data_IF_157270675048
#
_entry.id   IF_157270675048
#
_cell.length_a   1.000
_cell.length_b   1.000
_cell.length_c   1.000
_cell.angle_alpha   90.00
_cell.angle_beta   90.00
_cell.angle_gamma   90.00
#
_symmetry.space_group_name_H-M   'P 1'
#
loop_
_entity.id
_entity.type
_entity.pdbx_description
1 polymer ?
#
# COMPACT_ATOMS: atom_id res chain seq x y z
N UNK A 1 14.49 22.85 4.17
CA UNK A 1 14.56 21.11 4.91
C UNK A 1 16.13 20.50 4.46
N UNK A 2 16.33 20.41 5.59
CA UNK A 2 17.83 19.52 5.67
C UNK A 2 17.13 17.97 4.81
N UNK A 3 18.35 17.71 3.95
CA UNK A 3 18.42 16.41 3.11
C UNK A 3 19.22 15.52 4.36
N UNK A 4 17.87 14.53 4.56
CA UNK A 4 18.66 13.11 5.47
C UNK A 4 19.31 12.17 4.79
N UNK A 5 20.49 12.70 5.53
CA UNK A 5 22.32 11.80 5.20
C UNK A 5 21.94 10.06 5.81
N UNK A 6 21.78 9.56 5.13
CA UNK A 6 21.84 7.78 4.91
C UNK A 6 23.55 7.82 4.95
N UNK A 7 24.15 7.04 5.48
CA UNK A 7 25.31 6.42 5.24
C UNK A 7 24.86 4.97 4.50
N UNK A 8 24.25 4.36 4.55
CA UNK A 8 24.03 3.00 3.76
C UNK A 8 22.38 2.93 4.20
N UNK A 9 21.60 3.21 2.45
CA UNK A 9 20.27 2.62 2.31
C UNK A 9 20.25 1.69 1.36
N UNK A 10 19.30 0.48 2.68
CA UNK A 10 19.41 -1.21 1.83
C UNK A 10 17.70 -0.91 1.37
N UNK A 11 17.04 -1.90 0.19
CA UNK A 11 16.17 -2.28 0.36
C UNK A 11 15.63 -3.52 0.72
N UNK A 12 14.62 -3.39 1.88
CA UNK A 12 14.42 -4.16 2.21
C UNK A 12 12.94 -5.14 1.94
N UNK A 13 12.84 -6.31 1.90
CA UNK A 13 11.77 -7.17 1.83
C UNK A 13 11.76 -8.25 2.60
N UNK A 14 10.74 -7.86 2.68
CA UNK A 14 9.96 -8.94 3.88
C UNK A 14 9.09 -9.54 3.18
N UNK A 15 8.87 -10.83 3.10
CA UNK A 15 8.23 -12.20 2.25
C UNK A 15 7.81 -12.85 3.53
N UNK A 16 6.35 -13.54 3.55
CA UNK A 16 5.48 -14.57 4.91
C UNK A 16 4.14 -14.26 4.32
N UNK A 17 3.30 -15.20 5.48
CA UNK A 17 1.87 -14.96 4.70
C UNK A 17 1.16 -13.66 5.45
N UNK A 18 -0.27 -13.77 5.94
CA UNK A 18 -1.30 -12.71 5.36
C UNK A 18 -1.14 -12.85 7.30
N UNK A 19 -1.11 -11.57 7.51
CA UNK A 19 -1.31 -11.21 9.39
C UNK A 19 -0.43 -11.62 10.45
N UNK A 20 0.94 -12.15 10.02
CA UNK A 20 1.88 -12.37 10.40
C UNK A 20 2.92 -11.12 11.24
N UNK A 21 2.37 -9.98 11.24
CA UNK A 21 3.20 -8.84 11.55
C UNK A 21 4.51 -8.84 10.92
N UNK A 22 4.51 -8.39 9.44
CA UNK A 22 5.64 -7.76 8.29
C UNK A 22 5.79 -6.65 8.51
N UNK A 23 5.20 -5.95 8.76
CA UNK A 23 4.79 -4.50 8.25
C UNK A 23 5.21 -3.86 10.28
N UNK A 24 5.00 -4.86 11.12
CA UNK A 24 5.21 -4.80 12.56
C UNK A 24 6.55 -4.96 12.61
N UNK A 25 7.42 -5.58 11.91
CA UNK A 25 8.81 -6.07 11.95
C UNK A 25 9.75 -5.05 11.30
N UNK A 26 9.13 -4.42 10.34
CA UNK A 26 9.66 -2.97 9.80
C UNK A 26 9.56 -2.04 10.35
N UNK A 27 8.73 -1.95 11.43
CA UNK A 27 8.20 -0.46 12.13
C UNK A 27 9.53 -0.80 13.05
N UNK A 28 9.75 -2.01 13.53
CA UNK A 28 10.61 -2.05 15.06
C UNK A 28 12.11 -1.57 14.37
N UNK A 29 12.14 -2.45 12.83
CA UNK A 29 13.77 -1.58 12.28
C UNK A 29 13.76 -0.45 12.13
N UNK A 30 12.58 0.23 11.35
CA UNK A 30 12.60 1.46 11.39
C UNK A 30 13.20 2.69 11.98
N UNK A 31 11.77 2.40 13.14
CA UNK A 31 11.52 3.66 13.91
C UNK A 31 11.38 3.32 15.68
N UNK A 32 11.69 2.12 16.14
CA UNK A 32 11.56 1.48 17.10
C UNK A 32 10.32 1.77 18.02
N UNK A 33 8.85 2.09 17.43
CA UNK A 33 8.20 2.04 17.93
C UNK A 33 6.69 1.00 18.20
N UNK A 34 6.17 0.74 18.82
CA UNK A 34 4.87 -0.13 18.81
C UNK A 34 3.98 0.93 19.79
N UNK A 35 2.61 1.04 18.56
CA UNK A 35 1.62 1.24 19.42
C UNK A 35 0.83 0.44 18.77
N UNK A 36 0.07 0.05 19.59
CA UNK A 36 -0.98 -0.94 19.68
C UNK A 36 -2.40 -0.41 19.98
N UNK A 37 -2.70 0.90 20.03
CA UNK A 37 -4.10 1.88 20.13
C UNK A 37 -4.91 1.77 19.50
N UNK A 38 -6.16 1.41 19.46
CA UNK A 38 -7.38 1.77 18.12
C UNK A 38 -7.09 3.28 18.30
N UNK A 39 -6.75 4.15 16.70
CA UNK A 39 -6.73 5.60 16.42
C UNK A 39 -7.53 6.33 15.23
N UNK A 40 -8.52 7.11 15.84
CA UNK A 40 -9.52 7.69 15.17
C UNK A 40 -8.49 8.77 13.66
N UNK A 41 -8.53 8.25 12.45
CA UNK A 41 -7.65 8.72 11.60
C UNK A 41 -7.51 10.41 11.97
N UNK A 42 -8.44 10.80 12.35
CA UNK A 42 -8.41 12.69 12.08
C UNK A 42 -8.23 12.75 13.16
N UNK A 43 -8.78 12.54 14.63
CA UNK A 43 -8.90 13.29 15.70
C UNK A 43 -7.53 12.92 16.95
N UNK A 44 -6.59 12.42 15.93
CA UNK A 44 -5.02 12.33 16.36
C UNK A 44 -4.08 12.32 15.60
N UNK A 45 -4.48 13.66 14.21
CA UNK A 45 -3.20 13.86 13.68
C UNK A 45 -2.29 13.11 13.26
N UNK A 46 -2.68 11.71 12.48
CA UNK A 46 -2.17 11.06 12.14
C UNK A 46 -2.03 11.62 10.48
N UNK A 47 -3.18 11.76 9.77
CA UNK A 47 -3.14 12.52 8.29
C UNK A 47 -2.53 14.18 8.81
N UNK A 48 -1.45 14.60 8.56
CA UNK A 48 -1.33 15.81 8.72
C UNK A 48 -0.82 16.90 7.46
N UNK A 49 -0.90 16.36 6.20
CA UNK A 49 -0.99 16.93 5.11
C UNK A 49 -1.98 17.19 4.37
N UNK A 50 -2.25 18.10 3.69
CA UNK A 50 -3.99 18.38 3.06
C UNK A 50 -4.53 17.71 2.08
N UNK A 51 -2.94 17.64 1.23
CA UNK A 51 -2.57 16.52 -0.16
C UNK A 51 -3.04 14.90 0.61
N UNK A 52 -2.91 13.94 1.54
CA UNK A 52 -2.92 12.88 2.02
C UNK A 52 -4.59 12.91 2.46
N UNK A 53 -5.17 14.34 3.07
CA UNK A 53 -6.18 14.26 3.47
C UNK A 53 -7.23 14.26 1.93
N UNK A 54 -7.13 14.62 0.98
CA UNK A 54 -8.27 14.89 0.01
C UNK A 54 -7.61 13.24 -1.01
N UNK A 55 -6.69 12.94 -1.05
CA UNK A 55 -6.56 11.85 -1.56
C UNK A 55 -7.04 10.51 -1.13
N UNK A 56 -7.04 10.57 0.40
CA UNK A 56 -8.22 10.04 0.95
C UNK A 56 -9.51 9.93 0.93
N UNK A 57 -9.86 11.04 1.11
CA UNK A 57 -11.18 11.24 1.21
C UNK A 57 -11.50 11.05 -0.62
N UNK A 58 -11.12 11.25 -1.67
CA UNK A 58 -11.00 11.21 -2.75
C UNK A 58 -11.06 9.66 -2.90
N UNK A 59 -11.09 8.70 -2.04
CA UNK A 59 -10.64 7.32 -2.47
C UNK A 59 -11.90 6.22 -1.39
N UNK A 60 -13.37 6.33 -1.96
CA UNK A 60 -14.26 5.40 -1.37
C UNK A 60 -13.69 4.28 -0.54
N UNK A 61 -13.49 4.34 0.09
CA UNK A 61 -12.94 2.24 0.73
C UNK A 61 -14.03 1.22 0.69
N UNK A 62 -15.64 1.59 0.21
CA UNK A 62 -16.86 1.08 0.00
C UNK A 62 -16.39 0.40 -1.34
N UNK A 63 -15.54 0.69 -2.21
CA UNK A 63 -15.13 0.27 -3.01
C UNK A 63 -14.46 -0.92 -3.12
N UNK A 64 -13.92 -0.86 -2.23
CA UNK A 64 -12.44 -2.10 -2.05
C UNK A 64 -12.48 -3.05 -0.67
N UNK A 65 -13.79 -2.60 0.08
CA UNK A 65 -14.31 -3.31 1.12
C UNK A 65 -15.45 -3.88 1.22
N UNK A 66 -16.20 -4.89 1.06
CA UNK A 66 -17.46 -5.34 0.64
C UNK A 66 -18.21 -4.95 2.21
N UNK A 67 -17.59 -5.43 3.61
CA UNK A 67 -18.02 -5.44 4.86
C UNK A 67 -17.59 -4.36 5.59
N UNK A 68 -17.83 -3.65 6.45
CA UNK A 68 -17.91 -2.60 7.68
C UNK A 68 -16.38 -1.80 6.64
N UNK A 69 -16.51 -1.07 5.40
CA UNK A 69 -15.85 -0.36 4.97
C UNK A 69 -15.10 0.81 5.77
N UNK A 70 -15.74 1.67 6.59
CA UNK A 70 -15.74 3.11 7.22
C UNK A 70 -14.91 2.50 8.50
N UNK A 71 -14.85 1.02 9.11
CA UNK A 71 -14.50 0.90 9.82
C UNK A 71 -12.92 0.74 10.34
N UNK A 72 -12.44 1.31 11.65
CA UNK A 72 -11.66 1.39 11.29
C UNK A 72 -10.23 0.44 12.14
N UNK A 73 -10.55 -0.53 11.47
CA UNK A 73 -9.93 -1.93 11.35
C UNK A 73 -9.21 -2.84 9.98
N UNK A 74 -8.80 -3.52 10.06
CA UNK A 74 -8.81 -4.41 8.79
C UNK A 74 -9.81 -5.60 8.91
N UNK A 75 -9.90 -5.25 7.26
CA UNK A 75 -11.39 -5.79 7.10
C UNK A 75 -10.66 -7.31 5.91
N UNK A 76 -11.73 -8.24 6.27
CA UNK A 76 -11.42 -9.31 4.99
C UNK A 76 -11.58 -9.14 3.87
N UNK A 77 -10.82 -9.69 2.51
CA UNK A 77 -10.99 -9.71 1.15
C UNK A 77 -11.34 -11.17 0.24
N UNK A 78 -11.17 -12.07 1.11
CA UNK A 78 -11.08 -13.27 0.55
C UNK A 78 -9.59 -13.78 0.75
N UNK A 79 -9.81 -15.13 0.69
CA UNK A 79 -8.00 -15.37 0.13
C UNK A 79 -6.97 -15.49 1.38
N UNK A 80 -7.38 -15.44 2.47
CA UNK A 80 -6.69 -14.94 3.61
C UNK A 80 -5.85 -13.49 3.55
N UNK A 81 -6.54 -12.53 3.39
CA UNK A 81 -6.29 -11.32 3.27
C UNK A 81 -6.87 -10.61 3.75
N UNK A 82 -6.68 -9.46 4.06
CA UNK A 82 -7.26 -8.32 4.86
C UNK A 82 -6.79 -7.00 3.77
N UNK A 83 -7.69 -6.21 3.30
CA UNK A 83 -7.12 -5.01 3.61
C UNK A 83 -7.01 -4.17 4.77
N UNK A 84 -6.38 -3.33 4.97
CA UNK A 84 -5.49 -2.90 5.91
C UNK A 84 -6.62 -1.65 6.67
N UNK A 85 -6.29 -1.32 7.73
CA UNK A 85 -6.87 -0.39 8.62
C UNK A 85 -6.87 0.84 8.33
N UNK A 86 -7.84 2.32 7.19
CA UNK A 86 -7.78 3.31 7.42
C UNK A 86 -6.35 4.15 7.91
N UNK A 87 -6.21 4.17 8.87
CA UNK A 87 -5.00 4.49 10.01
C UNK A 87 -3.48 4.19 9.07
N UNK A 88 -3.62 2.70 9.03
CA UNK A 88 -2.18 2.47 8.12
C UNK A 88 -1.91 2.76 6.35
N UNK A 89 -3.41 3.03 5.86
CA UNK A 89 -3.30 3.70 4.70
C UNK A 89 -2.69 5.04 4.94
N UNK A 90 -3.31 5.81 5.70
CA UNK A 90 -2.80 7.46 5.78
C UNK A 90 -1.61 7.17 6.58
N UNK A 91 -1.18 6.43 7.50
CA UNK A 91 0.35 6.38 7.89
C UNK A 91 1.48 5.95 6.78
N UNK A 92 1.05 5.40 5.75
CA UNK A 92 1.92 5.18 4.75
C UNK A 92 1.89 5.95 3.55
N UNK A 93 0.94 7.05 3.14
CA UNK A 93 0.68 7.82 2.28
C UNK A 93 1.42 9.30 3.56
N UNK A 94 1.30 9.69 4.37
CA UNK A 94 2.28 10.45 4.92
C UNK A 94 3.71 10.14 4.96
N UNK A 95 4.18 9.01 5.46
CA UNK A 95 5.74 8.57 5.65
C UNK A 95 6.54 8.46 3.84
N UNK A 96 5.41 8.03 2.82
CA UNK A 96 5.98 8.87 1.49
C UNK A 96 5.85 9.50 0.85
N UNK A 97 4.83 10.81 1.60
CA UNK A 97 4.28 12.15 1.24
C UNK A 97 5.69 12.80 0.26
N UNK A 98 6.79 12.59 0.52
CA UNK A 98 8.13 13.94 -0.40
C UNK A 98 8.37 12.94 -1.57
N UNK A 99 8.02 11.44 -1.34
CA UNK A 99 8.62 10.77 -2.54
C UNK A 99 7.52 10.30 -3.59
N UNK A 100 6.38 10.80 -3.03
CA UNK A 100 4.73 10.58 -4.46
C UNK A 100 4.27 12.35 -4.51
N UNK A 101 5.74 12.58 -4.87
CA UNK A 101 5.59 14.34 -5.50
C UNK A 101 4.74 13.56 -7.27
N UNK A 102 3.93 15.00 -7.83
CA UNK A 102 3.42 14.49 -9.26
C UNK A 102 4.66 14.46 -10.21
N UNK A 103 4.02 13.60 -10.87
CA UNK A 103 4.91 12.55 -11.96
C UNK A 103 6.32 11.40 -11.31
N UNK A 104 5.81 11.25 -10.31
CA UNK A 104 6.64 10.32 -9.51
C UNK A 104 6.04 9.00 -9.79
N UNK A 105 7.24 7.82 -9.59
CA UNK A 105 6.69 6.06 -10.28
C UNK A 105 6.82 5.71 -8.41
N UNK A 106 5.54 4.57 -8.20
CA UNK A 106 5.26 4.00 -7.02
C UNK A 106 4.94 2.52 -7.28
N UNK A 107 5.82 1.98 -6.29
CA UNK A 107 5.25 0.14 -7.01
C UNK A 107 4.67 0.08 -5.18
N UNK A 108 3.24 -0.63 -5.46
CA UNK A 108 3.23 -1.28 -4.00
C UNK A 108 3.30 -2.73 -4.51
N UNK A 109 3.75 -3.44 -3.43
CA UNK A 109 3.87 -4.71 -2.99
C UNK A 109 3.23 -5.62 -2.34
N UNK A 110 2.22 -6.47 -2.97
CA UNK A 110 0.71 -6.79 -2.14
C UNK A 110 -0.02 -5.98 -2.11
N UNK A 111 -0.45 -5.25 -3.06
CA UNK A 111 -1.64 -4.20 -3.15
C UNK A 111 -2.72 -4.92 -3.08
N UNK A 112 -3.47 -6.46 -2.98
CA UNK A 112 -4.59 -7.17 -2.22
C UNK A 112 -5.76 -6.39 -2.74
N UNK A 113 -6.21 -5.45 -1.89
CA UNK A 113 -7.62 -4.58 -2.60
C UNK A 113 -7.57 -3.61 -3.52
N UNK A 114 -6.07 -3.19 -4.00
CA UNK A 114 -6.15 -1.92 -4.54
C UNK A 114 -6.33 -0.82 -4.18
N UNK A 115 -6.20 -0.40 -3.10
CA UNK A 115 -7.04 1.05 -2.84
C UNK A 115 -5.68 1.74 -2.15
N UNK A 116 -4.65 1.04 -1.83
CA UNK A 116 -3.79 1.68 -1.47
C UNK A 116 -2.49 2.52 -2.76
N UNK A 117 -2.83 1.68 -3.70
CA UNK A 117 -2.07 1.21 -5.16
C UNK A 117 -2.91 3.13 -5.80
N UNK A 118 -3.87 2.79 -5.34
CA UNK A 118 -5.26 4.04 -6.16
C UNK A 118 -4.58 5.29 -5.13
N UNK A 119 -4.56 5.47 -4.08
CA UNK A 119 -4.26 6.86 -3.01
C UNK A 119 -2.17 6.86 -3.58
N UNK A 120 -1.50 6.04 -3.90
CA UNK A 120 -0.90 6.73 -4.58
C UNK A 120 -0.96 7.75 -5.75
N UNK A 121 -1.33 6.45 -6.93
CA UNK A 121 -1.94 7.13 -8.36
C UNK A 121 -2.65 8.66 -8.02
N UNK A 122 -3.59 8.86 -7.10
CA UNK A 122 -3.55 10.50 -6.67
C UNK A 122 -2.96 10.96 -6.19
N UNK A 123 -1.78 10.70 -5.31
CA UNK A 123 -0.48 11.35 -4.79
C UNK A 123 0.08 11.59 -5.91
N UNK A 124 0.70 10.68 -6.64
CA UNK A 124 1.70 11.22 -7.67
C UNK A 124 0.88 12.14 -9.17
N UNK A 125 -0.30 12.20 -8.92
CA UNK A 125 -0.77 12.65 -10.10
C UNK A 125 -1.01 12.26 -11.19
N UNK A 126 -1.71 13.35 -12.14
CA UNK A 126 -1.54 12.92 -13.93
C UNK A 126 -0.65 12.15 -14.68
N UNK A 127 0.79 12.94 -14.58
CA UNK A 127 1.87 12.31 -14.99
C UNK A 127 2.20 11.34 -14.21
N UNK A 128 2.10 10.88 -13.19
CA UNK A 128 2.77 9.60 -12.15
C UNK A 128 1.88 8.69 -12.64
N UNK A 129 2.65 7.14 -11.96
CA UNK A 129 2.56 5.91 -12.16
C UNK A 129 2.87 5.11 -11.27
N UNK A 130 1.88 3.83 -10.77
CA UNK A 130 1.36 3.23 -10.04
C UNK A 130 1.60 1.49 -10.59
N UNK A 131 2.86 0.89 -10.42
CA UNK A 131 2.11 -0.62 -10.63
C UNK A 131 2.18 -0.90 -9.06
N UNK A 132 0.84 -1.90 -9.30
CA UNK A 132 0.39 -2.81 -7.80
C UNK A 132 0.90 -4.41 -8.02
N UNK A 133 1.75 -5.03 -7.45
CA UNK A 133 1.92 -6.48 -7.45
C UNK A 133 1.12 -7.44 -6.13
N UNK A 134 0.25 -8.29 -6.73
CA UNK A 134 0.20 -9.24 -5.97
C UNK A 134 0.34 -11.00 -6.58
N UNK A 135 0.56 -11.71 -5.26
CA UNK A 135 1.12 -13.05 -6.24
C UNK A 135 -0.70 -14.18 -6.04
N UNK A 136 -1.57 -13.07 -5.63
CA UNK A 136 -2.96 -13.78 -5.98
C UNK A 136 -3.84 -13.17 -6.77
N UNK A 137 -3.64 -13.69 -8.31
CA UNK A 137 -4.85 -13.78 -9.36
C UNK A 137 -5.99 -13.22 -9.16
N UNK A 138 -6.84 -13.67 -7.99
CA UNK A 138 -7.58 -13.10 -7.89
C UNK A 138 -8.00 -12.42 -7.19
N UNK A 139 -7.35 -12.00 -6.19
CA UNK A 139 -7.22 -10.61 -5.65
C UNK A 139 -6.87 -9.25 -6.66
N UNK A 140 -6.01 -9.48 -7.71
CA UNK A 140 -5.61 -8.74 -8.67
C UNK A 140 -6.78 -8.82 -9.94
N UNK A 141 -7.62 -9.39 -9.78
CA UNK A 141 -8.75 -9.75 -10.67
C UNK A 141 -9.99 -8.28 -9.90
N UNK A 142 -9.57 -8.76 -8.73
CA UNK A 142 -11.09 -8.28 -7.73
C UNK A 142 -10.49 -6.60 -7.92
N UNK A 143 -9.51 -6.05 -7.36
CA UNK A 143 -8.55 -4.92 -7.36
C UNK A 143 -8.66 -4.01 -9.33
N UNK A 144 -8.44 -4.70 -9.48
CA UNK A 144 -8.80 -4.04 -11.33
C UNK A 144 -10.20 -3.84 -11.15
N UNK A 145 -11.32 -4.80 -10.49
CA UNK A 145 -12.97 -4.02 -10.32
C UNK A 145 -13.07 -3.25 -9.53
N UNK A 146 -12.14 -3.19 -8.11
CA UNK A 146 -12.45 -2.17 -7.56
C UNK A 146 -11.83 -0.75 -7.83
N UNK A 147 -11.04 -0.70 -8.46
CA UNK A 147 -10.32 0.49 -9.26
C UNK A 147 -11.55 1.15 -10.27
N UNK A 148 -12.06 0.39 -11.39
CA UNK A 148 -12.69 0.69 -11.99
C UNK A 148 -14.36 1.02 -11.53
N UNK A 149 -14.90 0.75 -10.28
CA UNK A 149 -16.04 1.00 -9.11
C UNK A 149 -15.99 2.31 -9.29
N UNK A 150 -14.25 2.63 -8.29
CA UNK A 150 -14.14 4.14 -8.02
C UNK A 150 -13.42 5.07 -8.79
N UNK A 151 -12.72 4.89 -10.06
CA UNK A 151 -12.02 5.58 -10.96
C UNK A 151 -11.33 4.98 -12.30
N UNK A 152 -12.31 4.58 -13.30
CA UNK A 152 -12.15 3.62 -14.40
C UNK A 152 -10.66 4.28 -14.91
N UNK A 153 -10.74 5.60 -14.71
CA UNK A 153 -10.05 6.18 -15.97
C UNK A 153 -8.25 6.08 -15.18
N UNK A 154 -8.36 5.52 -14.07
CA UNK A 154 -6.72 5.27 -13.83
C UNK A 154 -6.01 3.99 -14.20
N UNK A 155 -7.42 3.17 -14.66
CA UNK A 155 -5.95 1.78 -15.50
C UNK A 155 -6.64 2.19 -16.84
N UNK A 156 -7.60 2.84 -17.59
CA UNK A 156 -7.23 3.42 -18.81
C UNK A 156 -6.31 4.26 -19.24
N UNK A 157 -5.82 5.16 -18.55
CA UNK A 157 -5.20 5.59 -18.94
C UNK A 157 -3.82 5.06 -18.87
N UNK A 158 -3.58 3.88 -18.07
CA UNK A 158 -2.60 2.79 -17.65
C UNK A 158 -1.72 3.51 -16.31
N UNK A 159 -2.06 4.71 -15.98
CA UNK A 159 -1.64 5.63 -14.80
C UNK A 159 -1.82 4.55 -13.22
N UNK A 160 -2.59 3.24 -13.27
CA UNK A 160 -2.44 2.00 -12.16
C UNK A 160 -2.19 0.93 -13.05
N UNK A 161 -1.41 -0.24 -12.84
CA UNK A 161 -1.33 -1.21 -13.15
C UNK A 161 -1.62 -2.31 -12.25
N UNK A 162 -2.16 -2.79 -12.14
CA UNK A 162 -2.05 -4.27 -11.13
C UNK A 162 -2.09 -5.47 -12.12
N UNK A 163 -0.60 -6.22 -11.37
CA UNK A 163 -0.23 -7.26 -11.92
C UNK A 163 -0.12 -8.72 -11.09
N UNK A 164 -0.43 -9.79 -11.66
CA UNK A 164 0.38 -10.76 -11.00
C UNK A 164 1.37 -10.92 -11.09
N UNK A 165 2.14 -11.36 -9.72
CA UNK A 165 3.65 -11.68 -9.91
C UNK A 165 3.40 -12.60 -8.90
N UNK A 166 4.38 -13.84 -9.13
CA UNK A 166 4.80 -15.07 -8.96
C UNK A 166 5.81 -14.67 -8.28
N UNK A 167 6.39 -14.10 -7.04
CA UNK A 167 7.52 -14.55 -6.36
C UNK A 167 8.06 -15.75 -6.80
N UNK A 168 8.72 -16.26 -7.82
CA UNK A 168 9.60 -16.84 -7.81
C UNK A 168 10.79 -17.34 -6.52
N UNK A 169 10.32 -17.63 -5.23
CA UNK A 169 11.58 -17.83 -4.10
C UNK A 169 12.17 -18.78 -4.63
N UNK A 170 13.25 -17.74 -5.26
CA UNK A 170 14.43 -18.94 -5.33
C UNK A 170 15.25 -19.34 -4.27
N UNK A 171 15.06 -20.14 -3.47
CA UNK A 171 16.13 -20.71 -2.35
C UNK A 171 17.34 -20.67 -2.40
N UNK A 172 18.41 -19.68 -2.06
CA UNK A 172 19.17 -19.58 -2.25
C UNK A 172 19.83 -20.56 -1.11
N UNK A 173 20.11 -21.44 -1.15
CA UNK A 173 21.01 -22.11 -0.26
C UNK A 173 22.49 -21.97 -0.11
N UNK A 174 23.09 -22.12 0.75
CA UNK A 174 24.64 -21.72 1.01
C UNK A 174 25.77 -21.56 0.23
N UNK A 175 25.47 -22.78 -0.67
CA UNK A 175 26.07 -22.98 -1.82
C UNK A 175 26.16 -22.39 -3.78
N UNK A 176 24.86 -21.50 -3.48
CA UNK A 176 24.51 -20.88 -4.59
C UNK A 176 23.89 -21.05 -5.67
N UNK A 177 23.07 -22.14 -5.29
CA UNK A 177 22.69 -22.66 -6.70
C UNK A 177 21.43 -22.10 -6.63
N UNK A 178 20.66 -22.01 -7.94
CA UNK A 178 19.35 -21.86 -8.17
C UNK A 178 18.06 -22.92 -8.24
N UNK A 179 17.23 -22.92 -7.53
CA UNK A 179 15.89 -24.27 -8.00
C UNK A 179 14.74 -23.27 -8.13
#
# INVERSE_FOLDING_TARGET
>A
MAKKTYDLLFKLLLIGDSGVGKTCVLFRFSDDAFNTTFISTIENGIIKSDKVYEVMLATDRAHFSRCNPYMDSPQSIGYQATISAPHMHAYALELLHDQLYDGAKALDVGSGSGILSVCFARMVGPKGKVIGIDHIKELVDDSINNVKKDDPSLITSGRVKLIEHLFDVYKVTSEGELL
#
